data_IF_434785442310
#
_entry.id   IF_434785442310
#
_cell.length_a   1.000
_cell.length_b   1.000
_cell.length_c   1.000
_cell.angle_alpha   90.00
_cell.angle_beta   90.00
_cell.angle_gamma   90.00
#
_symmetry.space_group_name_H-M   'P 1'
#
loop_
_entity.id
_entity.type
_entity.pdbx_description
1 polymer ?
#
# COMPACT_ATOMS: atom_id res chain seq x y z
N UNK A 1 -11.62 54.01 -44.76
CA UNK A 1 -11.94 53.42 -43.93
C UNK A 1 -11.14 52.34 -43.52
N UNK A 2 -10.16 52.32 -42.43
CA UNK A 2 -9.20 52.03 -41.19
C UNK A 2 -9.44 51.43 -39.89
N UNK A 3 -9.68 50.18 -39.99
CA UNK A 3 -9.83 49.76 -38.45
C UNK A 3 -9.13 48.38 -38.57
N UNK A 4 -7.96 47.81 -38.04
CA UNK A 4 -7.81 47.42 -37.14
C UNK A 4 -6.95 46.04 -37.23
N UNK A 5 -5.78 45.10 -37.38
CA UNK A 5 -4.85 45.02 -35.45
C UNK A 5 -5.94 44.15 -35.11
N UNK A 6 -5.34 43.05 -34.50
CA UNK A 6 -3.84 41.88 -34.84
C UNK A 6 -4.50 40.76 -33.59
N UNK A 7 -4.08 39.72 -34.56
CA UNK A 7 -3.21 38.74 -33.25
C UNK A 7 -4.08 37.61 -32.84
N UNK A 8 -4.14 37.15 -33.62
CA UNK A 8 -4.80 35.44 -32.84
C UNK A 8 -3.45 35.20 -31.85
N UNK A 9 -3.88 35.07 -30.12
CA UNK A 9 -2.68 34.20 -29.77
C UNK A 9 -4.34 33.90 -28.70
N UNK A 10 -4.41 32.43 -28.65
CA UNK A 10 -4.81 31.92 -27.55
C UNK A 10 -4.44 30.45 -27.08
N UNK A 11 -3.50 30.51 -26.20
CA UNK A 11 -3.09 29.41 -25.41
C UNK A 11 -3.29 28.07 -25.34
N UNK A 12 -1.97 27.48 -25.89
CA UNK A 12 -1.84 26.37 -25.24
C UNK A 12 -2.32 25.90 -23.72
N UNK A 13 -3.47 24.33 -23.90
CA UNK A 13 -4.05 24.05 -22.95
C UNK A 13 -3.06 22.89 -22.20
N UNK A 14 -1.58 23.11 -22.22
CA UNK A 14 -0.46 21.79 -21.37
C UNK A 14 -2.03 20.87 -20.63
N UNK A 15 -2.40 20.05 -20.95
CA UNK A 15 -2.89 18.47 -20.52
C UNK A 15 -2.25 17.72 -19.41
N UNK A 16 -1.79 18.40 -18.56
CA UNK A 16 -1.99 17.76 -17.04
C UNK A 16 -1.93 16.23 -17.07
N UNK A 17 -1.65 15.35 -17.53
CA UNK A 17 -2.53 14.17 -17.46
C UNK A 17 -2.83 14.39 -15.38
N UNK A 18 -3.55 14.49 -14.91
CA UNK A 18 -4.06 13.86 -13.79
C UNK A 18 -3.97 12.48 -14.03
N UNK A 19 -2.84 12.02 -13.18
CA UNK A 19 -2.90 10.59 -12.62
C UNK A 19 -4.32 10.16 -12.22
N UNK A 20 -5.00 8.74 -12.42
CA UNK A 20 -6.06 8.77 -11.75
C UNK A 20 -6.02 8.31 -9.92
N UNK A 21 -6.44 8.70 -9.42
CA UNK A 21 -5.79 8.20 -7.90
C UNK A 21 -6.11 6.79 -8.19
N UNK A 22 -4.95 6.11 -7.10
CA UNK A 22 -4.63 4.43 -7.38
C UNK A 22 -6.14 4.45 -6.08
N UNK A 23 -6.90 4.09 -6.24
CA UNK A 23 -7.98 3.49 -5.63
C UNK A 23 -7.65 1.96 -4.98
N UNK A 24 -6.86 2.50 -3.46
CA UNK A 24 -6.38 1.05 -3.04
C UNK A 24 -7.73 0.23 -2.52
N UNK A 25 -7.76 -1.05 -3.03
CA UNK A 25 -9.06 -1.74 -2.81
C UNK A 25 -9.16 -1.84 -1.19
N UNK A 26 -10.60 -1.35 -1.06
CA UNK A 26 -10.74 -1.50 0.08
C UNK A 26 -10.96 -3.28 0.60
N UNK A 27 -10.67 -3.30 1.60
CA UNK A 27 -10.77 -5.02 1.75
C UNK A 27 -12.58 -5.23 1.67
N UNK A 28 -12.69 -6.45 0.81
CA UNK A 28 -14.16 -6.96 0.87
C UNK A 28 -14.02 -7.43 2.26
N UNK A 29 -15.06 -7.54 3.14
CA UNK A 29 -14.99 -8.61 4.23
C UNK A 29 -15.37 -9.82 3.76
N UNK A 30 -14.22 -10.15 3.18
CA UNK A 30 -14.50 -11.45 2.49
C UNK A 30 -13.87 -12.85 3.21
N UNK A 31 -13.87 -14.20 3.32
CA UNK A 31 -13.42 -15.13 4.20
C UNK A 31 -11.83 -14.68 4.46
N UNK A 32 -11.20 -14.44 3.45
CA UNK A 32 -9.53 -13.75 3.69
C UNK A 32 -9.49 -13.18 4.58
N UNK A 33 -10.45 -11.94 4.90
CA UNK A 33 -9.99 -10.88 6.31
C UNK A 33 -9.98 -11.84 7.49
N UNK A 34 -10.98 -12.61 7.72
CA UNK A 34 -11.37 -13.69 8.82
C UNK A 34 -10.02 -14.44 8.91
N UNK A 35 -9.49 -15.09 7.98
CA UNK A 35 -8.22 -16.04 7.68
C UNK A 35 -6.90 -15.14 8.59
N UNK A 36 -6.86 -13.68 8.08
CA UNK A 36 -5.91 -12.86 8.25
C UNK A 36 -5.82 -12.42 9.65
N UNK A 37 -6.79 -12.49 10.62
CA UNK A 37 -6.93 -11.96 11.34
C UNK A 37 -6.53 -12.95 12.51
N UNK A 38 -7.09 -14.24 12.33
CA UNK A 38 -6.97 -15.31 13.13
C UNK A 38 -5.22 -15.97 12.64
N UNK A 39 -4.49 -15.39 11.65
CA UNK A 39 -2.95 -15.95 11.80
C UNK A 39 -2.04 -14.64 12.55
N UNK A 40 -3.18 -13.60 12.34
CA UNK A 40 -2.51 -12.03 13.35
C UNK A 40 -2.74 -12.90 14.54
N UNK A 41 -3.58 -13.20 15.21
CA UNK A 41 -3.71 -13.63 16.36
C UNK A 41 -3.15 -14.77 16.95
N UNK A 42 -2.81 -15.61 16.73
CA UNK A 42 -2.14 -17.30 16.86
C UNK A 42 -0.57 -16.40 17.25
N UNK A 43 0.15 -15.58 16.11
CA UNK A 43 0.81 -14.92 16.05
C UNK A 43 1.85 -14.40 17.20
N UNK A 44 0.49 -13.26 17.38
CA UNK A 44 0.84 -12.63 19.06
C UNK A 44 0.64 -13.28 19.74
N UNK A 45 -0.33 -14.26 19.92
CA UNK A 45 0.07 -15.26 21.31
C UNK A 45 1.04 -16.12 21.23
N UNK A 46 1.59 -16.75 20.51
CA UNK A 46 2.58 -17.26 20.37
C UNK A 46 4.21 -16.26 20.41
N UNK A 47 4.08 -15.53 20.12
CA UNK A 47 5.29 -14.43 19.87
C UNK A 47 5.45 -12.99 21.18
N UNK A 48 4.34 -12.88 21.39
CA UNK A 48 4.26 -11.81 22.23
C UNK A 48 4.34 -10.60 21.62
N UNK A 49 4.64 -10.19 20.06
CA UNK A 49 4.62 -9.24 19.47
C UNK A 49 3.65 -8.82 18.72
N UNK A 50 3.39 -7.35 18.60
CA UNK A 50 1.95 -7.02 18.80
C UNK A 50 1.98 -6.18 16.74
N UNK A 51 1.18 -6.76 16.11
CA UNK A 51 1.06 -5.50 15.12
C UNK A 51 1.21 -4.05 15.22
N UNK A 52 1.34 -3.46 14.69
CA UNK A 52 1.76 -1.73 14.93
C UNK A 52 -0.08 -1.49 14.71
N UNK A 53 -0.01 -0.81 15.47
CA UNK A 53 -1.47 -0.07 15.95
C UNK A 53 -2.22 0.84 13.98
N UNK A 54 -3.33 0.19 13.90
CA UNK A 54 -3.65 0.57 12.27
C UNK A 54 -4.55 -0.24 11.88
N UNK A 55 -4.85 -0.26 10.26
CA UNK A 55 -5.84 -0.97 9.09
C UNK A 55 -4.47 -1.56 9.02
N UNK A 56 -4.72 -3.33 8.70
CA UNK A 56 -3.29 -4.20 7.49
C UNK A 56 -3.01 -3.31 6.77
N UNK A 57 -3.95 -3.17 6.22
CA UNK A 57 -4.01 -2.49 4.97
C UNK A 57 -2.69 -1.13 4.57
N UNK A 58 -2.88 -0.48 5.88
CA UNK A 58 -1.57 0.87 6.21
C UNK A 58 -0.31 -0.06 6.43
N UNK A 59 -0.42 -0.82 6.96
CA UNK A 59 1.23 -1.52 7.19
C UNK A 59 1.97 -1.72 5.75
N UNK A 60 3.57 -1.36 5.77
CA UNK A 60 4.10 -0.99 4.75
C UNK A 60 5.00 -2.64 4.44
N UNK A 61 5.20 -2.85 3.56
CA UNK A 61 5.93 -4.39 3.21
C UNK A 61 6.72 -5.11 4.59
N UNK A 62 7.68 -3.65 4.29
CA UNK A 62 8.83 -4.36 5.52
C UNK A 62 8.43 -4.21 6.93
N UNK A 63 6.87 -3.68 7.10
CA UNK A 63 6.39 -4.10 8.46
C UNK A 63 5.72 -5.29 8.36
N UNK A 64 5.36 -5.68 7.59
CA UNK A 64 4.36 -7.11 7.27
C UNK A 64 5.63 -8.37 7.36
N UNK A 65 6.53 -7.79 7.36
CA UNK A 65 7.84 -8.96 6.92
C UNK A 65 8.71 -8.85 8.15
N UNK A 66 8.96 -7.94 8.74
CA UNK A 66 9.31 -7.32 10.11
C UNK A 66 8.07 -8.65 11.67
N UNK A 67 7.13 -7.85 11.13
CA UNK A 67 6.10 -8.80 11.94
C UNK A 67 6.38 -10.29 11.96
N UNK A 68 5.92 -10.75 10.27
CA UNK A 68 6.44 -12.15 9.96
C UNK A 68 7.37 -12.61 10.05
N UNK A 69 8.58 -12.00 10.47
CA UNK A 69 9.79 -12.76 10.32
C UNK A 69 10.30 -13.31 11.92
N UNK A 70 10.58 -14.80 11.58
CA UNK A 70 10.88 -15.18 13.20
C UNK A 70 12.13 -15.12 13.31
N UNK A 71 13.13 -14.93 14.30
CA UNK A 71 14.29 -14.65 14.59
C UNK A 71 14.33 -15.87 14.71
N UNK A 72 13.91 -16.88 15.45
CA UNK A 72 14.86 -17.83 16.11
C UNK A 72 14.76 -18.95 14.94
N UNK A 73 14.07 -18.69 14.21
CA UNK A 73 14.26 -19.81 12.18
C UNK A 73 15.66 -18.90 12.41
N UNK A 74 16.76 -18.76 12.72
CA UNK A 74 18.01 -18.98 12.33
C UNK A 74 18.03 -20.24 10.61
N UNK A 75 18.44 -19.55 9.42
CA UNK A 75 18.75 -20.24 8.84
C UNK A 75 19.25 -21.62 8.97
N UNK A 76 18.81 -22.43 8.53
CA UNK A 76 19.04 -24.09 8.90
C UNK A 76 20.65 -23.83 7.84
N UNK A 77 21.59 -24.06 9.00
CA UNK A 77 22.85 -23.41 8.01
C UNK A 77 23.56 -24.66 7.58
N UNK A 78 23.29 -25.21 6.06
CA UNK A 78 23.41 -25.71 5.08
C UNK A 78 24.24 -26.98 5.99
N UNK A 79 23.46 -27.82 6.03
CA UNK A 79 23.35 -29.43 6.71
C UNK A 79 22.90 -30.28 5.90
N UNK A 80 23.51 -29.73 4.21
CA UNK A 80 23.82 -30.88 3.43
C UNK A 80 23.59 -30.42 1.74
#
# INVERSE_FOLDING_TARGET
>A
MTTMSTLCAARGRAHRRAEPPVRRPRPADGPDHNLLMLLIADREVRTGRTLPPGPCEDLTEEQLIAFWADPHLEPDAATR
#
